data_IF_093592108261
#
_entry.id   IF_093592108261
#
_cell.length_a   1.000
_cell.length_b   1.000
_cell.length_c   1.000
_cell.angle_alpha   90.00
_cell.angle_beta   90.00
_cell.angle_gamma   90.00
#
_symmetry.space_group_name_H-M   'P 1'
#
loop_
_entity.id
_entity.type
_entity.pdbx_description
1 polymer ?
#
# COMPACT_ATOMS: atom_id res chain seq x y z
N UNK A 1 4.57 -13.04 10.41
CA UNK A 1 4.82 -11.38 10.12
C UNK A 1 3.50 -10.51 9.86
N UNK A 2 2.79 -9.83 10.42
CA UNK A 2 1.75 -9.22 10.26
C UNK A 2 1.95 -8.13 9.00
N UNK A 3 0.97 -7.33 8.46
CA UNK A 3 0.74 -6.81 7.46
C UNK A 3 1.66 -5.43 7.92
N UNK A 4 1.57 -4.90 9.04
CA UNK A 4 2.25 -3.61 9.60
C UNK A 4 3.44 -4.10 9.20
N UNK A 5 3.78 -5.39 9.87
CA UNK A 5 5.43 -5.29 10.35
C UNK A 5 6.06 -5.74 8.67
N UNK A 6 5.36 -6.03 8.07
CA UNK A 6 6.04 -5.79 6.69
C UNK A 6 5.85 -4.30 5.79
N UNK A 7 4.98 -3.87 6.29
CA UNK A 7 5.27 -2.27 5.99
C UNK A 7 6.37 -1.72 6.79
N UNK A 8 6.32 -1.61 7.94
CA UNK A 8 7.98 -1.36 9.07
C UNK A 8 9.02 -1.44 8.39
N UNK A 9 9.28 -2.50 8.02
CA UNK A 9 10.41 -3.61 7.37
C UNK A 9 10.61 -2.76 6.05
N UNK A 10 9.89 -2.26 5.01
CA UNK A 10 9.93 -1.88 3.98
C UNK A 10 9.77 -0.56 4.18
N UNK A 11 9.17 -0.35 4.99
CA UNK A 11 9.70 1.54 5.61
C UNK A 11 11.18 1.80 5.93
N UNK A 12 11.59 1.19 6.77
CA UNK A 12 13.06 1.65 7.58
C UNK A 12 13.89 1.38 6.44
N UNK A 13 13.99 0.70 5.68
CA UNK A 13 14.73 0.34 4.13
C UNK A 13 14.78 1.86 3.32
N UNK A 14 13.24 2.87 3.36
CA UNK A 14 13.57 3.41 2.44
C UNK A 14 13.49 4.45 3.33
N UNK A 15 13.93 4.89 4.52
CA UNK A 15 14.46 5.79 5.36
C UNK A 15 15.33 6.05 5.03
N UNK A 16 16.57 4.63 4.59
CA UNK A 16 18.06 4.92 4.19
C UNK A 16 18.99 5.33 3.49
N UNK A 17 17.34 5.50 2.26
CA UNK A 17 17.62 6.36 1.09
C UNK A 17 17.89 7.88 1.88
N UNK A 18 16.87 8.21 2.65
CA UNK A 18 16.80 10.05 3.30
C UNK A 18 18.52 9.98 3.94
N UNK A 19 18.52 9.31 4.27
CA UNK A 19 20.34 8.99 4.93
C UNK A 19 21.19 9.04 4.25
N UNK A 20 21.40 8.44 3.24
CA UNK A 20 22.28 8.06 2.18
C UNK A 20 22.45 9.54 1.05
N UNK A 21 21.02 10.15 0.81
CA UNK A 21 20.63 11.64 -0.05
C UNK A 21 21.53 12.75 0.84
N UNK A 22 21.56 12.20 2.35
CA UNK A 22 22.24 13.86 3.22
C UNK A 22 23.46 13.32 3.11
N UNK A 23 24.22 12.19 3.06
CA UNK A 23 25.63 11.85 2.77
C UNK A 23 26.27 12.81 2.43
N UNK A 24 25.47 11.92 0.49
CA UNK A 24 26.18 12.62 -1.02
C UNK A 24 25.80 13.70 -1.17
N UNK A 25 25.06 14.75 -0.55
CA UNK A 25 24.85 16.19 -0.48
C UNK A 25 26.09 16.87 -0.03
N UNK A 26 26.39 16.11 0.93
CA UNK A 26 27.37 16.46 2.16
C UNK A 26 28.84 16.17 1.20
N UNK A 27 29.16 15.04 0.56
CA UNK A 27 29.91 14.71 -0.55
C UNK A 27 30.72 15.36 -1.51
N UNK A 28 28.96 15.16 -2.12
CA UNK A 28 29.73 15.93 -3.29
C UNK A 28 29.13 16.93 -4.34
N UNK A 29 29.33 17.31 -5.37
CA UNK A 29 28.82 18.33 -6.38
C UNK A 29 27.86 17.68 -6.68
N UNK A 30 26.97 19.10 -7.15
CA UNK A 30 25.64 18.85 -7.51
C UNK A 30 25.85 18.46 -8.61
N UNK A 31 26.36 17.92 -9.70
CA UNK A 31 26.76 17.27 -11.45
C UNK A 31 26.58 15.85 -10.67
N UNK A 32 26.56 15.43 -9.79
CA UNK A 32 25.99 14.00 -9.57
C UNK A 32 24.73 13.50 -9.19
N UNK A 33 24.08 14.60 -9.39
CA UNK A 33 22.47 14.57 -9.00
C UNK A 33 21.86 14.03 -7.59
N UNK A 34 22.51 14.62 -6.50
CA UNK A 34 21.85 13.31 -5.34
C UNK A 34 20.60 13.34 -5.13
N UNK A 35 19.91 14.58 -5.39
CA UNK A 35 18.40 14.32 -5.81
C UNK A 35 17.56 12.97 -6.21
N UNK A 36 18.63 12.32 -7.39
CA UNK A 36 17.23 11.26 -7.86
C UNK A 36 17.70 9.96 -6.78
N UNK A 37 18.35 9.97 -5.52
CA UNK A 37 18.16 9.18 -4.40
C UNK A 37 16.90 9.49 -3.57
N UNK A 38 16.32 10.95 -3.76
CA UNK A 38 15.20 11.48 -3.20
C UNK A 38 13.86 10.75 -4.16
N UNK A 39 14.46 10.79 -5.44
CA UNK A 39 13.20 10.30 -6.47
C UNK A 39 13.19 8.56 -5.96
N UNK A 40 14.30 7.60 -6.06
CA UNK A 40 14.20 6.48 -5.32
C UNK A 40 13.48 5.94 -4.33
N UNK A 41 13.37 7.46 -3.29
CA UNK A 41 12.55 6.96 -1.88
C UNK A 41 11.63 7.19 -2.21
N UNK A 42 10.75 8.09 -2.94
CA UNK A 42 9.78 8.65 -3.18
C UNK A 42 8.61 7.50 -3.52
N UNK A 43 9.63 6.72 -4.63
CA UNK A 43 9.00 5.05 -5.11
C UNK A 43 9.13 4.25 -4.43
N UNK A 44 10.04 3.93 -3.42
CA UNK A 44 10.14 3.28 -2.35
C UNK A 44 9.14 3.35 -1.07
N UNK A 45 8.76 4.64 -0.90
CA UNK A 45 7.21 4.99 -0.11
C UNK A 45 5.70 3.94 -0.22
N UNK A 46 5.81 4.85 -1.45
CA UNK A 46 4.65 4.44 -2.06
C UNK A 46 4.78 2.70 -2.66
N UNK A 47 5.99 2.12 -2.92
CA UNK A 47 5.79 0.71 -3.02
C UNK A 47 5.68 -0.39 -1.39
N UNK A 48 5.64 0.31 -0.83
CA UNK A 48 5.57 -0.31 1.19
C UNK A 48 3.96 0.21 1.44
N UNK A 49 3.40 1.48 1.09
CA UNK A 49 2.09 1.08 0.93
C UNK A 49 1.47 0.02 0.39
N UNK A 50 1.55 -0.26 -0.85
CA UNK A 50 1.39 -1.27 -2.08
C UNK A 50 1.43 -2.43 -1.43
N UNK A 51 2.42 -2.39 -0.96
CA UNK A 51 3.08 -3.94 -0.32
C UNK A 51 2.34 -4.20 0.81
N UNK A 52 2.17 -3.14 1.90
CA UNK A 52 1.21 -3.40 3.09
C UNK A 52 -0.34 -3.93 2.46
N UNK A 53 -0.99 -2.81 1.60
CA UNK A 53 -2.35 -3.60 1.52
C UNK A 53 -2.22 -5.07 0.62
N UNK A 54 -1.26 -5.08 -0.05
CA UNK A 54 -1.09 -6.66 -0.78
C UNK A 54 -1.89 -7.42 0.79
N UNK A 55 -0.43 -7.55 1.60
CA UNK A 55 -0.25 -8.00 2.92
C UNK A 55 -1.74 -8.17 3.81
N UNK A 56 -2.14 -7.30 3.86
CA UNK A 56 -3.31 -6.61 4.40
C UNK A 56 -4.82 -7.54 4.05
N UNK A 57 -4.60 -7.57 2.87
CA UNK A 57 -5.86 -8.49 2.13
C UNK A 57 -5.60 -9.81 2.23
N UNK A 58 -4.37 -9.89 2.01
CA UNK A 58 -4.17 -11.71 2.00
C UNK A 58 -4.26 -12.19 2.70
N UNK A 59 -4.01 -12.20 3.96
CA UNK A 59 -3.65 -12.40 5.43
C UNK A 59 -4.79 -12.40 5.96
N UNK A 60 -5.85 -11.67 5.70
CA UNK A 60 -7.27 -10.92 5.92
C UNK A 60 -8.40 -11.80 5.53
N UNK A 61 -7.89 -12.24 4.26
CA UNK A 61 -9.15 -13.11 3.25
C UNK A 61 -8.71 -14.23 3.96
N UNK A 62 -7.64 -15.26 3.73
CA UNK A 62 -7.22 -16.13 4.60
C UNK A 62 -7.57 -16.38 6.14
N UNK A 63 -7.62 -15.46 7.01
CA UNK A 63 -8.23 -15.48 7.82
C UNK A 63 -9.88 -15.67 8.13
N UNK A 64 -10.29 -15.05 6.96
CA UNK A 64 -11.81 -15.36 6.95
C UNK A 64 -12.11 -17.08 6.38
N UNK A 65 -11.26 -17.40 5.77
CA UNK A 65 -11.45 -18.79 5.31
C UNK A 65 -11.05 -19.71 6.33
N UNK A 66 -10.47 -19.42 7.53
CA UNK A 66 -10.40 -19.96 8.26
C UNK A 66 -11.43 -20.05 9.16
N UNK A 67 -12.10 -19.40 9.42
CA UNK A 67 -13.62 -19.03 9.89
C UNK A 67 -13.07 -18.16 11.45
N UNK A 68 -12.01 -17.21 11.02
CA UNK A 68 -11.11 -16.33 12.16
C UNK A 68 -11.92 -14.78 11.86
N UNK A 69 -12.05 -14.66 10.79
CA UNK A 69 -12.58 -13.21 10.28
C UNK A 69 -14.61 -13.91 9.77
N UNK A 70 -15.30 -12.86 9.97
CA UNK A 70 -16.65 -12.66 9.46
C UNK A 70 -16.29 -12.35 7.74
N UNK A 71 -17.13 -13.17 7.04
CA UNK A 71 -17.67 -13.19 5.71
C UNK A 71 -17.81 -12.04 5.00
N UNK A 72 -17.40 -11.63 4.19
CA UNK A 72 -17.73 -10.39 3.38
C UNK A 72 -18.69 -10.09 2.14
N UNK A 73 -19.46 -9.48 1.61
CA UNK A 73 -19.60 -9.83 0.29
C UNK A 73 -18.93 -9.92 -1.00
N UNK A 74 -18.01 -8.84 -0.45
CA UNK A 74 -16.93 -9.04 -1.45
C UNK A 74 -16.09 -10.24 -1.50
N UNK A 75 -15.47 -10.92 -0.04
CA UNK A 75 -15.05 -12.03 0.10
C UNK A 75 -15.66 -13.24 -1.03
N UNK A 76 -17.58 -13.30 -0.87
CA UNK A 76 -18.03 -14.34 -1.50
C UNK A 76 -18.13 -14.08 -2.95
N UNK A 77 -17.80 -13.27 -3.50
CA UNK A 77 -17.78 -13.01 -4.94
C UNK A 77 -16.68 -13.28 -5.64
N UNK A 78 -15.42 -13.58 -4.55
CA UNK A 78 -13.59 -13.67 -4.99
C UNK A 78 -14.19 -15.12 -5.81
N UNK A 79 -13.59 -14.68 -7.14
CA UNK A 79 -13.06 -15.88 -7.58
C UNK A 79 -11.96 -17.32 -7.75
N UNK A 80 -12.21 -18.14 -7.44
CA UNK A 80 -11.09 -19.09 -7.31
C UNK A 80 -10.99 -19.82 -8.16
N UNK A 81 -10.13 -20.20 -8.87
CA UNK A 81 -9.74 -21.29 -9.77
C UNK A 81 -10.35 -22.73 -9.67
N UNK A 82 -10.74 -23.19 -10.78
CA UNK A 82 -10.97 -25.14 -10.43
C UNK A 82 -9.51 -26.05 -9.39
N UNK A 83 -8.81 -25.61 -10.08
CA UNK A 83 -7.73 -25.99 -9.94
C UNK A 83 -6.85 -25.84 -8.00
N UNK A 84 -7.24 -24.75 -7.76
CA UNK A 84 -6.93 -23.89 -6.22
C UNK A 84 -8.03 -24.79 -5.58
N UNK A 85 -9.59 -24.67 -6.10
CA UNK A 85 -10.37 -25.53 -5.27
C UNK A 85 -10.64 -27.34 -5.43
N UNK A 86 -10.08 -27.50 -6.17
CA UNK A 86 -9.43 -28.99 -6.26
C UNK A 86 -8.14 -29.59 -5.00
N UNK A 87 -7.26 -28.65 -4.85
CA UNK A 87 -6.23 -28.71 -3.99
C UNK A 87 -6.34 -28.47 -2.50
N UNK A 88 -7.62 -27.45 -2.15
CA UNK A 88 -8.11 -27.16 -1.34
C UNK A 88 -8.76 -28.18 -0.54
N UNK A 89 -9.84 -28.78 -1.64
CA UNK A 89 -10.77 -30.04 -1.31
C UNK A 89 -9.79 -30.92 -0.38
N UNK A 90 -8.65 -31.53 -1.33
CA UNK A 90 -8.34 -32.28 -1.42
C UNK A 90 -7.22 -32.13 0.11
N UNK A 91 -6.66 -30.91 0.22
CA UNK A 91 -5.93 -31.09 1.47
C UNK A 91 -6.95 -30.75 2.78
N UNK A 92 -8.70 -30.31 2.59
CA UNK A 92 -9.16 -30.48 3.82
C UNK A 92 -9.86 -32.10 3.64
N UNK A 93 -10.21 -32.89 2.70
CA UNK A 93 -10.25 -34.49 2.87
C UNK A 93 -9.01 -34.92 3.30
N UNK A 94 -7.76 -34.78 3.59
CA UNK A 94 -6.81 -35.42 4.06
C UNK A 94 -6.25 -34.74 5.41
N UNK A 95 -7.40 -33.64 6.27
CA UNK A 95 -7.01 -33.00 6.91
C UNK A 95 -5.95 -32.17 6.97
N UNK A 96 -5.20 -32.10 6.23
CA UNK A 96 -4.02 -31.17 6.35
C UNK A 96 -4.79 -29.51 5.85
N UNK A 97 -5.40 -28.96 7.02
CA UNK A 97 -6.00 -27.25 6.85
C UNK A 97 -5.38 -26.85 6.55
N UNK A 98 -3.70 -26.49 7.26
CA UNK A 98 -2.95 -25.33 6.51
C UNK A 98 -2.22 -25.66 5.32
N UNK A 99 -2.27 -26.79 4.98
CA UNK A 99 -2.09 -26.80 3.03
C UNK A 99 -2.89 -26.21 2.38
N UNK A 100 -4.30 -26.34 2.97
CA UNK A 100 -5.60 -25.77 2.43
C UNK A 100 -5.51 -24.51 2.30
N UNK A 101 -5.49 -23.77 3.70
CA UNK A 101 -4.86 -22.52 3.81
C UNK A 101 -4.15 -21.66 2.59
N UNK A 102 -2.81 -22.42 2.46
CA UNK A 102 -1.32 -22.18 2.32
C UNK A 102 -1.91 -22.41 0.57
N UNK A 103 -3.00 -23.07 0.04
CA UNK A 103 -3.29 -23.45 -1.43
C UNK A 103 -4.27 -22.04 -1.73
N UNK A 104 -4.27 -21.51 -0.50
CA UNK A 104 -6.08 -20.62 -0.79
C UNK A 104 -5.16 -18.96 -1.00
N UNK A 105 -4.14 -18.59 0.23
CA UNK A 105 -3.40 -18.19 0.06
C UNK A 105 -2.43 -17.39 -1.03
N UNK A 106 -1.81 -18.44 -1.79
CA UNK A 106 -1.00 -18.57 -3.10
C UNK A 106 -1.94 -18.30 -4.14
N UNK A 107 -3.51 -18.25 -4.15
CA UNK A 107 -4.37 -18.24 -5.47
C UNK A 107 -4.98 -16.50 -4.86
N UNK A 108 -4.66 -16.13 -3.50
CA UNK A 108 -4.67 -14.65 -3.61
C UNK A 108 -3.68 -14.15 -4.36
N UNK A 109 -2.54 -14.36 -3.67
CA UNK A 109 -1.34 -13.32 -3.94
C UNK A 109 -1.04 -13.58 -5.41
N UNK A 110 -1.23 -14.77 -6.28
CA UNK A 110 -1.15 -14.86 -7.86
C UNK A 110 -2.24 -13.82 -8.43
N UNK A 111 -3.76 -14.11 -7.78
CA UNK A 111 -4.62 -13.07 -8.49
C UNK A 111 -4.46 -11.13 -8.37
N UNK A 112 -4.22 -11.20 -7.27
CA UNK A 112 -3.89 -9.84 -6.54
C UNK A 112 -2.91 -9.23 -6.83
N UNK A 113 -1.35 -10.31 -7.23
CA UNK A 113 -0.36 -9.90 -7.39
C UNK A 113 -0.57 -8.98 -9.12
N UNK A 114 -1.32 -9.07 -9.85
CA UNK A 114 -1.31 -8.06 -11.10
C UNK A 114 -2.06 -6.80 -11.06
N UNK A 115 -2.35 -6.58 -9.51
CA UNK A 115 -3.26 -5.18 -9.70
C UNK A 115 -2.26 -4.42 -8.47
N UNK A 116 -2.28 -3.16 -8.45
CA UNK A 116 -1.75 -2.20 -7.80
C UNK A 116 -2.47 -1.92 -6.61
N UNK A 117 -2.37 -1.36 -5.57
CA UNK A 117 -3.37 -1.04 -4.71
C UNK A 117 -2.47 0.46 -3.78
N UNK A 118 -2.11 1.31 -4.41
CA UNK A 118 -2.03 3.02 -4.63
C UNK A 118 -2.24 3.98 -4.51
N UNK A 119 -3.88 3.64 -5.16
CA UNK A 119 -4.12 4.71 -5.36
C UNK A 119 -5.57 4.46 -4.74
N UNK A 120 -6.05 6.00 -3.70
CA UNK A 120 -6.99 5.68 -2.85
C UNK A 120 -8.67 4.37 -3.13
N UNK A 121 -9.12 4.68 -4.49
CA UNK A 121 -10.44 3.90 -4.54
C UNK A 121 -9.91 2.31 -5.10
N UNK A 122 -8.46 2.03 -5.13
CA UNK A 122 -8.36 0.44 -4.90
C UNK A 122 -7.99 0.23 -4.11
N UNK A 123 -7.20 0.80 -3.30
CA UNK A 123 -7.22 0.71 -1.53
C UNK A 123 -8.72 0.32 -1.27
N UNK A 124 -9.49 0.95 -1.16
CA UNK A 124 -11.21 0.89 -0.38
C UNK A 124 -11.61 -0.48 -1.86
N UNK A 125 -11.42 -0.87 -2.50
CA UNK A 125 -11.62 -2.13 -3.23
C UNK A 125 -11.01 -3.03 -2.75
N UNK A 126 -10.11 -3.24 -2.40
CA UNK A 126 -9.21 -4.54 -1.81
C UNK A 126 -9.43 -4.70 -0.33
N UNK A 127 -9.62 -3.73 0.32
CA UNK A 127 -10.50 -3.33 1.66
C UNK A 127 -11.79 -4.38 1.51
N UNK A 128 -12.90 -3.84 0.95
CA UNK A 128 -13.50 -4.50 0.85
C UNK A 128 -13.68 -5.87 0.94
N UNK A 129 -12.70 -6.46 0.44
CA UNK A 129 -12.39 -8.02 0.27
C UNK A 129 -12.58 -8.79 1.84
N UNK A 130 -12.04 -8.18 2.98
CA UNK A 130 -11.83 -8.49 4.07
C UNK A 130 -12.54 -7.56 5.10
N UNK A 131 -13.02 -6.64 4.90
CA UNK A 131 -13.94 -5.68 6.00
C UNK A 131 -15.31 -4.54 5.43
N UNK A 132 -16.34 -4.69 5.83
CA UNK A 132 -17.44 -4.21 5.14
C UNK A 132 -17.21 -2.91 5.76
N UNK A 133 -16.23 -2.27 5.98
CA UNK A 133 -16.40 -0.70 6.69
C UNK A 133 -16.30 0.10 5.64
N UNK A 134 -16.76 1.67 5.81
CA UNK A 134 -16.26 2.67 4.51
C UNK A 134 -15.04 3.64 5.31
N UNK A 135 -14.35 2.95 4.67
CA UNK A 135 -12.76 2.80 4.74
C UNK A 135 -12.08 4.22 4.94
N UNK A 136 -12.57 5.04 3.68
CA UNK A 136 -11.63 6.14 4.37
C UNK A 136 -12.86 7.48 5.20
N UNK A 137 -13.95 7.08 5.71
CA UNK A 137 -14.82 7.96 6.47
C UNK A 137 -13.46 7.33 8.42
N UNK A 138 -13.70 6.30 8.21
CA UNK A 138 -12.72 5.53 9.36
C UNK A 138 -11.35 6.36 9.45
N UNK A 139 -10.53 5.85 8.65
CA UNK A 139 -9.33 6.73 8.29
C UNK A 139 -9.30 8.21 8.58
N UNK A 140 -10.03 8.45 8.46
CA UNK A 140 -10.36 10.41 8.47
C UNK A 140 -10.64 10.57 10.32
N UNK A 141 -11.52 9.78 10.48
CA UNK A 141 -11.81 9.70 12.27
C UNK A 141 -10.52 9.34 12.59
N UNK A 142 -9.70 8.35 12.58
CA UNK A 142 -8.54 7.84 13.69
C UNK A 142 -7.15 9.01 12.86
N UNK A 143 -7.34 9.72 12.09
CA UNK A 143 -6.79 10.82 12.06
C UNK A 143 -7.14 11.67 12.56
N UNK A 144 -7.51 11.85 13.24
CA UNK A 144 -8.32 12.97 14.14
C UNK A 144 -9.25 14.21 13.60
N UNK A 145 -10.26 13.73 12.93
CA UNK A 145 -11.04 14.63 11.65
C UNK A 145 -12.57 14.27 12.59
N UNK A 146 -13.19 15.55 13.35
CA UNK A 146 -14.46 14.94 14.25
C UNK A 146 -15.64 14.29 13.02
N UNK A 147 -16.70 14.07 13.93
CA UNK A 147 -17.74 13.07 13.02
C UNK A 147 -18.57 13.87 12.03
N UNK A 148 -18.45 15.65 12.26
CA UNK A 148 -19.26 16.12 11.29
C UNK A 148 -18.47 16.30 9.92
N UNK A 149 -16.94 16.47 9.90
CA UNK A 149 -15.71 16.71 9.20
C UNK A 149 -15.24 15.68 8.91
N UNK A 150 -15.31 14.38 8.99
CA UNK A 150 -14.71 12.81 8.15
C UNK A 150 -15.16 13.13 6.71
N UNK A 151 -16.21 13.35 6.37
CA UNK A 151 -16.33 13.32 4.89
C UNK A 151 -15.40 14.22 4.33
N UNK A 152 -15.39 15.70 4.13
CA UNK A 152 -14.42 16.34 3.74
C UNK A 152 -13.10 15.99 3.86
N UNK A 153 -12.35 15.68 5.30
CA UNK A 153 -11.11 14.89 5.77
C UNK A 153 -10.88 13.72 4.65
N UNK A 154 -11.87 12.92 4.37
CA UNK A 154 -11.79 11.61 3.65
C UNK A 154 -10.96 12.11 2.18
N UNK A 155 -12.20 13.04 1.88
CA UNK A 155 -11.68 13.48 0.66
C UNK A 155 -10.30 13.89 0.12
N UNK A 156 -9.89 14.84 1.40
CA UNK A 156 -8.56 15.38 1.32
C UNK A 156 -7.34 14.55 1.70
N UNK A 157 -7.53 13.24 2.25
CA UNK A 157 -6.98 11.93 2.20
C UNK A 157 -6.01 11.59 1.61
N UNK A 158 -7.80 11.59 0.53
CA UNK A 158 -7.54 10.79 -0.99
C UNK A 158 -7.15 11.52 -1.61
N UNK A 159 -7.25 12.67 -1.68
CA UNK A 159 -6.44 13.41 -3.00
C UNK A 159 -5.02 14.07 -2.69
N UNK A 160 -4.57 13.94 -1.47
CA UNK A 160 -3.47 13.91 -1.53
C UNK A 160 -2.75 12.63 -1.15
N UNK A 161 -2.85 11.51 -1.25
CA UNK A 161 -2.40 10.27 -1.41
C UNK A 161 -2.48 9.92 -2.99
N UNK A 162 -3.35 10.51 -3.88
CA UNK A 162 -3.49 10.38 -4.98
C UNK A 162 -2.45 11.24 -6.00
N UNK A 163 -2.28 12.63 -5.36
CA UNK A 163 -1.13 13.58 -5.85
C UNK A 163 0.31 12.52 -6.11
N UNK A 164 0.58 12.05 -4.69
CA UNK A 164 1.57 11.36 -3.89
C UNK A 164 1.90 9.84 -5.60
N UNK A 165 0.78 9.52 -5.59
CA UNK A 165 0.98 8.11 -6.43
C UNK A 165 1.05 8.46 -7.67
N UNK A 166 0.53 9.69 -8.08
CA UNK A 166 0.81 10.48 -9.39
C UNK A 166 2.29 10.71 -10.04
N UNK A 167 2.76 11.92 -8.77
CA UNK A 167 4.01 11.99 -9.28
C UNK A 167 5.26 10.33 -8.97
N UNK A 168 5.05 9.71 -8.25
CA UNK A 168 5.53 8.69 -8.19
C UNK A 168 5.23 8.03 -9.95
N UNK A 169 4.25 7.97 -10.20
CA UNK A 169 4.01 7.23 -11.36
C UNK A 169 4.97 8.15 -12.58
N UNK A 170 5.19 9.55 -12.60
CA UNK A 170 5.93 10.38 -13.61
C UNK A 170 7.23 10.13 -13.13
N UNK A 171 8.12 9.72 -11.84
CA UNK A 171 9.09 9.32 -11.35
C UNK A 171 9.24 8.10 -12.05
N UNK A 172 9.17 6.86 -12.10
CA UNK A 172 9.49 5.27 -12.20
C UNK A 172 8.90 5.61 -13.97
N UNK A 173 8.30 6.42 -14.86
CA UNK A 173 7.68 6.17 -15.63
C UNK A 173 7.99 7.18 -17.30
N UNK A 174 8.12 9.07 -16.40
CA UNK A 174 8.44 9.46 -17.25
C UNK A 174 9.31 10.33 -17.34
N UNK A 175 10.16 9.86 -16.21
CA UNK A 175 11.84 10.65 -15.47
C UNK A 175 11.51 12.02 -14.67
N UNK A 176 10.11 11.96 -14.26
CA UNK A 176 9.91 13.73 -13.55
C UNK A 176 10.07 14.73 -13.99
N UNK A 177 9.91 14.43 -15.63
CA UNK A 177 10.20 15.65 -16.44
C UNK A 177 8.88 16.55 -16.33
N UNK A 178 9.32 18.24 -16.49
CA UNK A 178 8.22 19.07 -16.55
C UNK A 178 8.10 18.87 -18.44
N UNK A 179 6.82 19.94 -18.71
CA UNK A 179 6.20 19.74 -19.68
C UNK A 179 7.18 20.64 -20.45
N UNK A 180 7.32 20.60 -22.00
CA UNK A 180 8.13 21.32 -23.23
C UNK A 180 7.46 23.29 -22.64
N UNK A 181 8.42 23.38 -22.85
CA UNK A 181 9.64 23.74 -23.34
C UNK A 181 10.99 23.16 -22.22
N UNK A 182 10.49 23.24 -21.27
CA UNK A 182 11.82 22.86 -20.20
C UNK A 182 12.49 21.44 -20.38
N UNK A 183 11.59 20.36 -20.20
CA UNK A 183 11.92 19.10 -20.17
C UNK A 183 13.21 18.84 -19.08
N UNK A 184 13.12 19.67 -18.28
CA UNK A 184 14.31 19.23 -16.59
C UNK A 184 13.09 18.63 -15.72
N UNK A 185 13.80 17.66 -14.97
CA UNK A 185 13.09 17.25 -13.79
C UNK A 185 12.41 18.20 -13.20
N UNK A 186 11.55 17.65 -12.27
CA UNK A 186 10.66 18.92 -11.05
C UNK A 186 11.56 18.71 -10.02
N UNK A 187 11.75 20.06 -9.64
CA UNK A 187 12.44 20.20 -8.06
C UNK A 187 11.76 19.32 -7.22
N UNK A 188 12.93 18.29 -6.26
CA UNK A 188 12.31 17.44 -5.51
C UNK A 188 13.49 17.85 -4.04
N UNK A 189 13.14 17.98 -3.00
CA UNK A 189 13.55 18.21 -1.53
C UNK A 189 13.64 17.55 -0.63
N UNK A 190 14.21 17.39 0.57
CA UNK A 190 14.08 16.43 1.69
C UNK A 190 12.48 16.60 2.42
N UNK A 191 12.19 18.16 2.34
CA UNK A 191 11.11 18.88 3.06
C UNK A 191 9.68 17.77 2.12
N UNK A 192 10.01 18.21 0.69
CA UNK A 192 8.72 16.80 0.33
C UNK A 192 8.95 15.37 0.46
N UNK A 193 9.53 14.89 0.77
CA UNK A 193 9.67 13.34 1.47
C UNK A 193 9.56 13.42 2.77
N UNK A 194 9.73 14.16 3.69
CA UNK A 194 8.98 14.29 5.02
C UNK A 194 7.53 14.32 5.14
N UNK A 195 6.51 14.97 4.09
CA UNK A 195 5.41 15.49 3.68
C UNK A 195 5.10 14.04 3.49
N UNK A 196 5.69 13.43 2.22
CA UNK A 196 5.14 12.31 2.47
C UNK A 196 5.41 11.02 2.90
N UNK A 197 6.25 11.01 3.60
CA UNK A 197 6.36 9.87 5.21
C UNK A 197 5.55 10.04 5.70
N UNK A 198 5.30 11.39 6.33
CA UNK A 198 4.36 11.78 7.70
C UNK A 198 2.97 11.43 6.85
N UNK A 199 2.17 11.43 5.77
CA UNK A 199 0.96 11.31 4.96
C UNK A 199 0.81 9.48 4.76
N UNK A 200 2.09 9.06 4.28
CA UNK A 200 2.01 7.42 3.68
C UNK A 200 1.63 6.61 5.47
N UNK A 201 2.63 7.25 6.38
CA UNK A 201 2.53 6.18 7.57
C UNK A 201 1.31 6.27 8.27
N UNK A 202 0.61 7.45 8.09
CA UNK A 202 -0.66 7.47 8.82
C UNK A 202 -1.64 7.39 8.37
N UNK A 203 -1.46 7.40 7.16
CA UNK A 203 -2.84 6.53 6.39
C UNK A 203 -2.72 5.12 6.71
N UNK A 204 -1.42 4.13 6.78
CA UNK A 204 -1.37 3.35 6.94
C UNK A 204 -1.38 2.19 8.11
N UNK A 205 -1.37 3.33 8.95
CA UNK A 205 -1.94 2.70 10.54
C UNK A 205 -3.04 2.93 10.63
N UNK A 206 -3.94 4.45 9.98
CA UNK A 206 -4.73 3.91 10.39
C UNK A 206 -5.96 3.41 9.66
N UNK A 207 -5.29 2.82 8.51
CA UNK A 207 -5.64 1.50 8.01
C UNK A 207 -5.97 0.34 8.20
N UNK A 208 -4.56 0.40 9.17
CA UNK A 208 -4.42 -1.03 10.19
C UNK A 208 -5.42 -1.00 11.22
N UNK A 209 -5.41 0.48 11.85
CA UNK A 209 -6.30 0.62 12.93
C UNK A 209 -8.10 0.17 12.61
N UNK A 210 -8.22 0.46 11.45
CA UNK A 210 -9.56 0.28 10.69
C UNK A 210 -10.17 -0.82 10.72
N UNK A 211 -9.24 -2.14 10.20
CA UNK A 211 -9.51 -3.15 9.65
C UNK A 211 -9.08 -4.50 11.11
N UNK A 212 -8.35 -3.70 11.99
CA UNK A 212 -8.32 -4.98 13.01
C UNK A 212 -9.19 -5.48 13.64
#
# INVERSE_FOLDING_TARGET
>A
MTPLAHFEAAWMRSAELSALHAYLASQVTAALHPEEVLRAEWVARIAALDLYVHELVAQSMVAIFEGRRPVTPAYQRFQVSTETMDRVRDAVQAGLLAQASAAFDLHIRSDLGRRTFQYPDDIASAVRLCSPIELWNEVALLCGASPAAKNEAAKDIKKTLSLMVERRNKIAHEGDLQPPPLREPWPISQADLIVVANHVERVVRAIDAAVA
#
